data_IF_595007896563
#
_entry.id   IF_595007896563
#
_cell.length_a   1.000
_cell.length_b   1.000
_cell.length_c   1.000
_cell.angle_alpha   90.00
_cell.angle_beta   90.00
_cell.angle_gamma   90.00
#
_symmetry.space_group_name_H-M   'P 1'
#
loop_
_entity.id
_entity.type
_entity.pdbx_description
1 polymer ?
#
# COMPACT_ATOMS: atom_id res chain seq x y z
N UNK A 1 12.35 -4.99 12.95
CA UNK A 1 12.61 -4.16 14.65
C UNK A 1 11.61 -2.59 13.54
N UNK A 2 11.07 -2.10 14.73
CA UNK A 2 10.30 -0.83 14.69
C UNK A 2 10.42 -0.16 15.66
N UNK A 3 9.95 0.88 15.19
CA UNK A 3 9.91 2.34 16.20
C UNK A 3 10.77 3.37 15.62
N UNK A 4 11.62 3.87 16.78
CA UNK A 4 12.63 5.30 16.17
C UNK A 4 13.48 4.65 15.43
N UNK A 5 14.49 3.45 15.47
CA UNK A 5 15.63 3.47 15.42
C UNK A 5 15.22 2.90 13.77
N UNK A 6 14.04 2.26 13.63
CA UNK A 6 13.57 2.48 11.98
C UNK A 6 13.64 3.82 11.04
N UNK A 7 12.98 4.88 11.95
CA UNK A 7 13.33 5.88 11.20
C UNK A 7 14.53 6.53 11.37
N UNK A 8 15.46 6.20 12.08
CA UNK A 8 16.58 6.99 12.00
C UNK A 8 17.64 6.01 10.78
N UNK A 9 17.59 4.93 10.47
CA UNK A 9 17.76 4.03 9.80
C UNK A 9 17.50 4.32 8.07
N UNK A 10 16.09 4.92 7.99
CA UNK A 10 15.97 5.21 6.75
C UNK A 10 15.87 6.48 6.24
N UNK A 11 15.80 7.65 7.49
CA UNK A 11 16.70 8.94 7.25
C UNK A 11 18.03 8.71 6.23
N UNK A 12 18.86 8.28 6.29
CA UNK A 12 20.13 7.81 6.00
C UNK A 12 20.24 7.20 5.08
N UNK A 13 18.91 6.72 4.14
CA UNK A 13 19.03 5.75 3.12
C UNK A 13 17.88 6.03 2.59
N UNK A 14 18.36 6.29 1.17
CA UNK A 14 17.04 6.92 0.12
C UNK A 14 17.17 5.75 -0.83
N UNK A 15 15.41 5.45 -0.66
CA UNK A 15 15.15 4.52 -1.66
C UNK A 15 14.43 4.46 -3.01
N UNK A 16 14.59 3.98 -4.42
CA UNK A 16 13.88 4.14 -5.22
C UNK A 16 12.29 3.77 -5.18
N UNK A 17 11.87 2.67 -4.81
CA UNK A 17 10.57 2.11 -4.00
C UNK A 17 10.39 1.65 -2.61
N UNK A 18 9.18 1.90 -2.20
CA UNK A 18 8.71 1.04 -1.23
C UNK A 18 7.66 -0.07 -1.21
N UNK A 19 7.85 -1.19 -1.25
CA UNK A 19 6.54 -1.80 -1.13
C UNK A 19 6.21 -2.31 0.63
N UNK A 20 4.80 -2.45 0.25
CA UNK A 20 4.34 -2.52 1.64
C UNK A 20 2.97 -3.60 1.58
N UNK A 21 2.66 -4.07 2.55
CA UNK A 21 1.26 -5.08 2.54
C UNK A 21 0.41 -4.31 3.54
N UNK A 22 -1.01 -4.14 3.20
CA UNK A 22 -1.69 -3.88 3.61
C UNK A 22 -3.18 -4.56 4.45
N UNK A 23 -3.67 -4.02 5.34
CA UNK A 23 -4.87 -5.01 6.27
C UNK A 23 -6.52 -4.65 5.50
N UNK A 24 -6.16 -3.78 5.02
CA UNK A 24 -7.48 -3.37 4.32
C UNK A 24 -7.44 -1.84 3.09
N UNK A 25 -8.37 -0.92 2.99
CA UNK A 25 -8.86 -0.08 2.06
C UNK A 25 -10.18 0.43 1.86
N UNK A 26 -10.14 1.89 1.93
CA UNK A 26 -11.33 2.28 1.43
C UNK A 26 -11.26 3.52 0.91
N UNK A 27 -12.08 4.07 0.76
CA UNK A 27 -12.16 5.73 0.14
C UNK A 27 -11.16 6.48 0.39
N UNK A 28 -10.68 6.48 1.46
CA UNK A 28 -9.50 6.98 1.81
C UNK A 28 -7.96 7.11 1.56
N UNK A 29 -7.51 5.46 1.45
CA UNK A 29 -6.34 5.29 1.42
C UNK A 29 -6.32 3.55 1.55
N UNK A 30 -5.20 3.07 1.82
CA UNK A 30 -4.62 1.97 2.53
C UNK A 30 -4.58 1.91 4.03
N UNK A 31 -4.87 0.78 4.66
CA UNK A 31 -5.00 0.82 5.75
C UNK A 31 -4.41 -0.48 6.70
N UNK A 32 -4.33 -0.12 7.99
CA UNK A 32 -3.92 -1.01 8.88
C UNK A 32 -4.15 -1.12 10.37
N UNK A 33 -4.37 -2.45 10.78
CA UNK A 33 -4.67 -2.15 12.07
C UNK A 33 -3.30 -2.45 13.31
N UNK A 34 -2.15 -2.40 12.64
CA UNK A 34 -0.96 -2.46 13.48
C UNK A 34 -0.43 -1.52 13.22
N UNK A 35 -0.55 -0.75 14.38
CA UNK A 35 0.31 1.15 14.81
C UNK A 35 1.73 0.68 14.76
N UNK A 36 2.35 0.02 15.15
CA UNK A 36 3.92 -0.27 14.69
C UNK A 36 3.98 -0.05 13.37
N UNK A 37 3.49 -1.15 12.61
CA UNK A 37 3.62 -1.45 11.01
C UNK A 37 3.72 -0.31 11.01
N UNK A 38 2.46 0.89 11.07
CA UNK A 38 2.08 2.22 10.33
C UNK A 38 2.99 3.06 10.46
N UNK A 39 3.57 2.89 11.53
CA UNK A 39 4.71 3.93 11.99
C UNK A 39 6.00 3.70 11.51
N UNK A 40 6.23 2.40 11.09
CA UNK A 40 7.99 1.76 10.40
C UNK A 40 7.18 2.17 8.97
N UNK A 41 6.43 2.10 8.20
CA UNK A 41 5.89 2.54 7.23
C UNK A 41 6.36 3.81 6.37
N UNK A 42 5.41 4.78 7.46
CA UNK A 42 5.73 5.71 7.45
C UNK A 42 7.06 6.62 7.18
N UNK A 43 8.03 6.06 8.12
CA UNK A 43 9.02 6.47 8.28
C UNK A 43 10.01 6.04 7.11
N UNK A 44 9.64 4.85 6.35
CA UNK A 44 10.63 4.24 5.71
C UNK A 44 10.13 4.98 3.98
N UNK A 45 9.13 5.30 4.13
CA UNK A 45 8.24 5.59 2.88
C UNK A 45 9.10 7.30 2.88
N UNK A 46 8.93 7.76 3.54
CA UNK A 46 9.42 9.16 4.01
C UNK A 46 10.69 9.54 2.83
N UNK A 47 11.40 8.00 2.70
CA UNK A 47 12.63 8.17 2.21
C UNK A 47 12.82 7.50 0.49
N UNK A 48 11.36 7.26 0.21
CA UNK A 48 11.29 6.24 -0.93
C UNK A 48 10.31 7.59 -1.95
N UNK A 49 11.08 6.79 -3.18
CA UNK A 49 10.68 7.58 -4.57
C UNK A 49 9.53 7.22 -5.02
N UNK A 50 8.97 6.26 -4.54
CA UNK A 50 7.36 5.79 -4.72
C UNK A 50 7.08 4.53 -4.04
N UNK A 51 5.66 4.77 -3.52
CA UNK A 51 4.91 3.75 -2.82
C UNK A 51 4.23 2.67 -3.18
N UNK A 52 4.76 1.76 -3.12
CA UNK A 52 3.85 0.06 -3.91
C UNK A 52 3.39 -0.81 -2.88
N UNK A 53 2.02 -0.97 -3.53
CA UNK A 53 1.39 -1.65 -2.54
C UNK A 53 0.90 -2.97 -3.00
N UNK A 54 1.43 -4.10 -2.44
CA UNK A 54 1.44 -5.38 -2.63
C UNK A 54 0.53 -6.13 -1.42
N UNK A 55 -0.74 -6.67 -2.30
CA UNK A 55 -1.90 -6.94 -1.52
C UNK A 55 -2.68 -8.17 -2.31
N UNK A 56 -3.68 -8.97 -1.62
CA UNK A 56 -4.46 -9.65 -2.71
C UNK A 56 -5.81 -8.79 -2.32
N UNK A 57 -6.58 -8.75 -3.69
CA UNK A 57 -7.75 -8.54 -4.12
C UNK A 57 -9.23 -8.38 -2.61
N UNK A 58 -8.71 -9.19 -2.23
CA UNK A 58 -9.93 -9.65 -1.21
C UNK A 58 -10.12 -8.64 -0.02
N UNK A 59 -8.73 -7.87 0.30
CA UNK A 59 -8.66 -6.97 0.76
C UNK A 59 -8.66 -5.31 0.67
N UNK A 60 -9.73 -5.06 -0.47
CA UNK A 60 -9.92 -3.74 -1.26
C UNK A 60 -10.59 -3.54 -0.14
N UNK A 61 -11.93 -4.28 0.03
CA UNK A 61 -13.12 -3.77 0.35
C UNK A 61 -12.92 -4.47 2.11
N UNK A 62 -12.38 -4.71 3.00
CA UNK A 62 -11.71 -4.99 3.81
C UNK A 62 -11.53 -3.43 4.78
N UNK A 63 -12.37 -3.50 5.77
CA UNK A 63 -11.47 -2.09 6.75
C UNK A 63 -10.78 -2.61 7.69
N UNK A 64 -10.20 -1.21 8.10
CA UNK A 64 -8.82 -1.55 9.57
C UNK A 64 -8.41 -0.38 10.34
N UNK A 65 -8.11 -0.12 11.13
CA UNK A 65 -8.46 0.99 12.16
C UNK A 65 -7.66 2.10 11.85
N UNK A 66 -6.69 1.78 11.46
CA UNK A 66 -6.09 3.24 10.70
C UNK A 66 -5.33 3.11 9.19
N UNK A 67 -5.29 4.62 8.83
CA UNK A 67 -5.10 5.19 7.44
C UNK A 67 -3.38 4.90 7.60
N UNK A 68 -2.35 4.76 6.45
CA UNK A 68 -1.63 4.65 6.33
C UNK A 68 -0.86 5.37 5.13
N UNK A 69 -1.23 5.79 4.05
CA UNK A 69 -1.20 6.24 2.85
C UNK A 69 -2.40 6.84 2.40
N UNK A 70 -3.07 7.32 1.89
CA UNK A 70 -3.67 8.07 1.40
C UNK A 70 -3.19 8.20 -0.32
N UNK A 71 -4.33 7.51 -1.03
CA UNK A 71 -3.90 7.33 -2.43
C UNK A 71 -3.06 8.33 -3.45
N UNK A 72 -3.21 9.40 -3.07
CA UNK A 72 -2.18 10.42 -3.96
C UNK A 72 -0.73 9.99 -3.40
N UNK A 73 -0.29 9.12 -3.01
CA UNK A 73 0.61 9.04 -2.31
C UNK A 73 1.29 7.26 -2.71
N UNK A 74 0.46 7.07 -2.98
CA UNK A 74 0.60 5.88 -3.39
C UNK A 74 0.90 5.56 -5.32
N UNK A 75 1.72 4.86 -5.65
CA UNK A 75 1.83 4.97 -6.99
C UNK A 75 1.58 3.98 -7.75
N UNK A 76 1.47 2.90 -7.54
CA UNK A 76 1.10 1.62 -7.66
C UNK A 76 0.67 0.26 -6.82
N UNK A 77 -0.48 -0.52 -7.53
CA UNK A 77 -0.96 -1.53 -6.24
C UNK A 77 -0.71 -2.77 -7.53
N UNK A 78 -0.15 -3.80 -6.50
CA UNK A 78 0.07 -5.00 -7.19
C UNK A 78 -0.93 -5.86 -6.64
N UNK A 79 -1.83 -6.82 -7.53
CA UNK A 79 -2.78 -7.61 -6.74
C UNK A 79 -3.15 -8.89 -7.31
N UNK A 80 -3.65 -9.54 -7.21
CA UNK A 80 -3.75 -11.12 -8.06
C UNK A 80 -4.93 -10.66 -8.99
N UNK A 81 -4.85 -11.40 -10.07
CA UNK A 81 -6.09 -11.62 -11.22
C UNK A 81 -7.41 -11.67 -10.84
N UNK A 82 -7.87 -12.13 -9.23
CA UNK A 82 -9.31 -11.54 -9.18
C UNK A 82 -9.76 -11.05 -8.65
N UNK A 83 -9.38 -9.49 -8.73
CA UNK A 83 -9.50 -8.29 -8.58
C UNK A 83 -11.01 -7.89 -9.85
N UNK A 84 -11.54 -7.10 -9.43
CA UNK A 84 -12.86 -6.86 -10.42
C UNK A 84 -12.45 -5.60 -10.82
N UNK A 85 -12.55 -5.68 -11.77
CA UNK A 85 -13.00 -4.82 -12.93
C UNK A 85 -13.22 -3.25 -12.25
N UNK A 86 -14.29 -3.28 -11.70
CA UNK A 86 -14.55 -1.99 -10.90
C UNK A 86 -13.80 -1.13 -10.11
N UNK A 87 -12.95 -2.20 -9.26
CA UNK A 87 -12.00 -1.52 -8.16
C UNK A 87 -10.47 -1.24 -9.19
N UNK A 88 -10.73 -2.06 -10.48
CA UNK A 88 -9.10 -1.27 -11.05
C UNK A 88 -9.48 -0.09 -11.87
N UNK A 89 -10.70 0.21 -12.19
CA UNK A 89 -10.95 1.38 -12.67
C UNK A 89 -11.18 2.45 -11.76
N UNK A 90 -11.89 2.21 -10.22
CA UNK A 90 -11.56 3.50 -9.64
C UNK A 90 -10.51 3.52 -9.27
N UNK A 91 -9.66 2.59 -9.26
CA UNK A 91 -7.83 3.08 -8.50
C UNK A 91 -7.23 4.04 -9.89
N UNK A 92 -7.27 3.76 -10.68
CA UNK A 92 -6.70 4.03 -12.24
C UNK A 92 -7.53 5.42 -12.36
N UNK A 93 -8.59 5.48 -11.87
CA UNK A 93 -9.27 7.14 -11.75
C UNK A 93 -8.50 8.12 -10.94
N UNK A 94 -7.97 7.42 -10.15
CA UNK A 94 -7.07 8.05 -8.62
C UNK A 94 -5.63 8.38 -9.31
N UNK A 95 -5.34 8.03 -10.27
CA UNK A 95 -3.89 8.06 -11.09
C UNK A 95 -3.39 6.76 -10.68
N UNK A 96 -3.89 5.81 -9.85
CA UNK A 96 -2.74 4.30 -9.94
C UNK A 96 -2.79 4.09 -10.62
N UNK A 97 -1.32 2.95 -11.01
CA UNK A 97 -1.37 2.11 -11.75
C UNK A 97 -1.69 0.77 -11.01
N UNK A 98 -2.23 -0.06 -11.81
CA UNK A 98 -2.94 -1.31 -11.15
C UNK A 98 -2.40 -2.64 -12.28
N UNK A 99 -1.71 -3.46 -11.43
CA UNK A 99 -0.75 -4.12 -11.73
C UNK A 99 -0.96 -5.92 -11.36
N UNK A 100 -1.50 -6.66 -11.95
CA UNK A 100 -2.16 -8.17 -11.89
C UNK A 100 -1.33 -9.11 -11.98
N UNK A 101 -1.65 -10.48 -10.87
CA UNK A 101 -0.17 -11.26 -11.18
C UNK A 101 -1.14 -12.11 -11.12
N UNK A 102 -0.84 -13.68 -11.71
CA UNK A 102 -0.95 -14.83 -11.76
C UNK A 102 -2.63 -14.94 -12.08
N UNK A 103 -3.10 -15.92 -12.49
CA UNK A 103 -4.25 -15.70 -13.07
C UNK A 103 -5.72 -16.54 -12.73
N UNK A 104 -6.55 -15.93 -13.29
CA UNK A 104 -8.39 -16.19 -12.23
C UNK A 104 -8.37 -17.20 -11.83
N UNK A 105 -8.75 -17.00 -10.96
CA UNK A 105 -9.57 -18.47 -10.28
C UNK A 105 -11.13 -19.08 -10.70
N UNK A 106 -11.27 -19.39 -11.69
CA UNK A 106 -12.39 -19.91 -12.78
C UNK A 106 -12.69 -21.18 -13.05
#
# INVERSE_FOLDING_TARGET
MVGPLVGLCARNFKVDKFFIGIDGMDESGVKSSDHLRIEAAQAMAAQARGIIVLTESIKFHRDASELIFPYENIRSIYTDADVSPDDVAALEARGLAVITAGKPRT
#
